data_IF_436949956480
#
_entry.id   IF_436949956480
#
_cell.length_a   1.000
_cell.length_b   1.000
_cell.length_c   1.000
_cell.angle_alpha   90.00
_cell.angle_beta   90.00
_cell.angle_gamma   90.00
#
_symmetry.space_group_name_H-M   'P 1'
#
loop_
_entity.id
_entity.type
_entity.pdbx_description
1 polymer ?
#
# COMPACT_ATOMS: atom_id res chain seq x y z
N UNK A 1 -22.55 -18.54 -2.63
CA UNK A 1 -21.57 -18.43 -4.11
C UNK A 1 -20.05 -19.42 -3.04
N UNK A 2 -19.87 -21.00 -3.84
CA UNK A 2 -18.66 -20.76 -4.38
C UNK A 2 -17.60 -20.54 -5.01
N UNK A 3 -16.63 -19.58 -4.95
CA UNK A 3 -16.31 -18.61 -6.45
C UNK A 3 -14.93 -19.78 -7.14
N UNK A 4 -14.91 -19.43 -8.23
CA UNK A 4 -13.99 -20.25 -9.45
C UNK A 4 -12.79 -20.23 -8.41
N UNK A 5 -11.92 -21.34 -7.84
CA UNK A 5 -10.82 -22.14 -7.26
C UNK A 5 -9.13 -21.16 -8.25
N UNK A 6 -9.56 -20.60 -9.19
CA UNK A 6 -8.16 -20.22 -10.49
C UNK A 6 -8.63 -18.49 -9.87
N UNK A 7 -9.38 -18.16 -9.85
CA UNK A 7 -10.06 -16.45 -10.13
C UNK A 7 -9.28 -16.34 -8.58
N UNK A 8 -9.90 -17.15 -7.53
CA UNK A 8 -9.61 -17.17 -5.98
C UNK A 8 -7.87 -16.83 -5.94
N UNK A 9 -7.02 -17.54 -6.55
CA UNK A 9 -5.68 -17.62 -6.70
C UNK A 9 -4.91 -16.65 -7.19
N UNK A 10 -5.60 -15.89 -8.31
CA UNK A 10 -5.68 -14.58 -8.85
C UNK A 10 -5.46 -13.58 -8.30
N UNK A 11 -6.58 -13.45 -7.42
CA UNK A 11 -7.03 -12.25 -6.57
C UNK A 11 -6.32 -12.29 -5.36
N UNK A 12 -5.45 -13.51 -4.76
CA UNK A 12 -4.99 -13.32 -3.30
C UNK A 12 -3.03 -12.65 -4.33
N UNK A 13 -2.73 -13.16 -5.09
CA UNK A 13 -1.85 -12.86 -6.00
C UNK A 13 -1.90 -11.59 -5.77
N UNK A 14 -2.76 -10.76 -6.58
CA UNK A 14 -3.07 -9.39 -6.90
C UNK A 14 -3.13 -8.49 -5.35
N UNK A 15 -3.77 -9.09 -4.24
CA UNK A 15 -4.00 -8.98 -2.87
C UNK A 15 -2.05 -8.86 -2.53
N UNK A 16 -1.90 -10.30 -2.45
CA UNK A 16 -0.44 -9.73 -2.43
C UNK A 16 0.46 -8.62 -3.13
N UNK A 17 0.71 -8.81 -4.25
CA UNK A 17 1.33 -7.49 -4.95
C UNK A 17 1.04 -6.17 -4.09
N UNK A 18 -0.19 -5.93 -4.12
CA UNK A 18 -0.75 -4.61 -3.18
C UNK A 18 -0.17 -4.09 -1.41
N UNK A 19 0.13 -5.31 -0.80
CA UNK A 19 0.51 -5.39 0.45
C UNK A 19 1.83 -5.81 0.48
N UNK A 20 2.41 -6.08 -1.12
CA UNK A 20 3.88 -5.67 -0.72
C UNK A 20 4.41 -4.22 -1.37
N UNK A 21 3.29 -3.50 -2.24
CA UNK A 21 3.81 -2.30 -2.91
C UNK A 21 3.29 -1.08 -1.87
N UNK A 22 2.65 -1.54 -0.98
CA UNK A 22 2.30 -0.31 0.38
C UNK A 22 3.34 -0.52 1.41
N UNK A 23 3.97 -1.50 1.34
CA UNK A 23 5.59 -1.35 1.91
C UNK A 23 6.78 -0.90 1.37
N UNK A 24 6.81 -1.12 -0.13
CA UNK A 24 7.51 -0.68 -0.79
C UNK A 24 7.64 0.95 -0.52
N UNK A 25 6.58 1.35 -1.34
CA UNK A 25 6.36 2.79 -0.73
C UNK A 25 6.62 3.45 0.15
N UNK A 26 5.97 3.03 1.13
CA UNK A 26 6.08 3.37 2.82
C UNK A 26 8.03 3.19 2.79
N UNK A 27 8.21 2.86 2.36
CA UNK A 27 9.85 2.80 2.76
C UNK A 27 11.07 3.46 1.84
N UNK A 28 10.14 3.71 0.56
CA UNK A 28 10.72 4.19 -0.66
C UNK A 28 10.49 5.99 -0.54
N UNK A 29 9.24 6.53 0.67
CA UNK A 29 9.12 7.95 1.32
C UNK A 29 10.16 8.36 2.37
N UNK A 30 10.11 7.33 3.20
CA UNK A 30 11.20 7.38 4.19
C UNK A 30 12.99 7.83 3.89
N UNK A 31 13.03 7.03 2.75
CA UNK A 31 14.71 7.09 2.21
C UNK A 31 14.56 8.53 1.69
N UNK A 32 13.51 8.44 0.46
CA UNK A 32 13.44 9.94 0.01
C UNK A 32 13.75 10.93 0.44
N UNK A 33 12.91 11.15 1.77
CA UNK A 33 12.84 12.51 2.90
C UNK A 33 14.11 12.32 3.45
N UNK A 34 14.75 11.13 4.06
CA UNK A 34 16.25 11.18 4.36
C UNK A 34 17.68 11.46 3.59
N UNK A 35 16.88 11.78 2.22
CA UNK A 35 17.83 12.11 1.06
C UNK A 35 17.46 13.71 0.50
N UNK A 36 16.86 14.62 1.21
CA UNK A 36 16.30 15.49 0.98
C UNK A 36 15.44 16.03 -0.32
N UNK A 37 14.81 14.92 -0.53
CA UNK A 37 13.58 14.86 -1.38
C UNK A 37 12.29 15.15 -1.12
N UNK A 38 11.70 15.98 -0.85
CA UNK A 38 10.55 15.87 -0.48
C UNK A 38 9.35 15.92 -1.35
N UNK A 39 9.44 16.16 -2.10
CA UNK A 39 8.33 16.27 -3.33
C UNK A 39 8.37 14.77 -3.66
N UNK A 40 9.29 14.00 -4.19
CA UNK A 40 9.24 12.47 -4.24
C UNK A 40 8.54 11.95 -2.68
N UNK A 41 9.14 12.39 -1.46
CA UNK A 41 8.43 11.77 -0.25
C UNK A 41 7.09 11.89 -0.43
N UNK A 42 6.54 12.87 -0.18
CA UNK A 42 5.32 13.11 -0.65
C UNK A 42 4.33 12.09 -1.53
N UNK A 43 5.20 11.89 -3.04
CA UNK A 43 4.30 11.35 -3.87
C UNK A 43 4.33 10.03 -3.11
N UNK A 44 5.75 9.05 -3.14
CA UNK A 44 5.48 8.10 -2.61
C UNK A 44 4.75 7.77 -1.06
N UNK A 45 4.51 8.42 -0.14
CA UNK A 45 3.53 8.21 0.81
C UNK A 45 2.41 8.52 0.07
N UNK A 46 1.82 9.21 -0.75
CA UNK A 46 0.44 8.82 -1.14
C UNK A 46 0.31 7.87 -1.81
N UNK A 47 1.06 7.48 -2.69
CA UNK A 47 1.05 5.68 -3.37
C UNK A 47 1.13 5.26 -2.63
N UNK A 48 1.77 4.97 -1.38
CA UNK A 48 1.70 3.71 -0.43
C UNK A 48 0.33 3.99 0.28
N UNK A 49 -0.59 5.04 -0.07
CA UNK A 49 -2.27 4.83 1.27
C UNK A 49 -2.86 4.59 -0.25
N UNK A 50 -2.88 5.18 -1.55
CA UNK A 50 -3.40 4.10 -2.62
C UNK A 50 -3.41 2.71 -2.55
N UNK A 51 -2.90 2.15 -2.45
CA UNK A 51 -2.32 1.26 -2.52
C UNK A 51 -3.19 0.14 -0.94
N UNK A 52 -3.26 1.01 -0.35
CA UNK A 52 -3.63 0.45 1.03
C UNK A 52 -5.03 0.20 0.90
N UNK A 53 -5.90 1.20 -0.09
CA UNK A 53 -7.24 1.32 -0.35
C UNK A 53 -7.39 -0.01 -1.45
N UNK A 54 -6.06 -0.23 -2.37
CA UNK A 54 -6.75 -1.55 -3.06
C UNK A 54 -6.70 -2.69 -2.81
N UNK A 55 -6.03 -2.26 -1.58
CA UNK A 55 -6.05 -4.16 -0.48
C UNK A 55 -6.73 -4.46 0.38
N UNK A 56 -7.91 -3.59 0.07
CA UNK A 56 -9.63 -3.23 1.07
C UNK A 56 -9.44 -2.98 2.20
N UNK A 57 -7.79 -2.11 3.12
CA UNK A 57 -7.75 -1.39 3.74
C UNK A 57 -8.13 0.19 3.70
N UNK A 58 -9.31 0.64 5.03
CA UNK A 58 -10.24 1.75 4.97
C UNK A 58 -9.58 2.79 6.08
N UNK A 59 -9.90 3.95 5.48
CA UNK A 59 -9.26 5.07 6.50
C UNK A 59 -9.75 5.07 7.69
N UNK A 60 -10.71 4.48 8.41
CA UNK A 60 -10.58 3.94 9.28
C UNK A 60 -10.05 2.50 10.33
N UNK A 61 -9.29 1.91 9.77
CA UNK A 61 -8.17 1.22 10.32
C UNK A 61 -7.27 1.34 10.47
N UNK A 62 -7.44 1.20 11.87
CA UNK A 62 -5.94 1.56 12.72
C UNK A 62 -4.68 1.47 11.79
N UNK A 63 -4.32 0.51 10.93
CA UNK A 63 -3.21 0.28 10.58
C UNK A 63 -2.70 1.43 9.26
N UNK A 64 -3.99 1.76 8.97
CA UNK A 64 -3.71 3.11 7.69
C UNK A 64 -3.12 4.17 8.79
N UNK A 65 -4.14 4.55 10.08
CA UNK A 65 -3.48 5.86 11.05
C UNK A 65 -2.39 5.98 11.55
N UNK A 66 -1.75 4.26 11.58
CA UNK A 66 -0.19 4.40 12.02
C UNK A 66 1.08 4.69 11.08
N UNK A 67 0.44 5.10 9.48
CA UNK A 67 1.28 4.65 8.05
C UNK A 67 1.17 6.48 7.87
N UNK A 68 0.32 7.08 8.42
CA UNK A 68 -0.60 8.40 8.11
C UNK A 68 -0.16 9.21 9.36
N UNK A 69 0.24 8.69 10.38
CA UNK A 69 1.00 9.89 11.30
C UNK A 69 2.77 9.82 11.08
#
# INVERSE_FOLDING_TARGET
MKGDPEIIELLNDVLSAELTAINQYFVHAKMCANWGYPRLAKKKREESIEEMHHAGIRSTDPVLEERIA
#
